data_IF_352352632464
#
_entry.id   IF_352352632464
#
_cell.length_a   1.000
_cell.length_b   1.000
_cell.length_c   1.000
_cell.angle_alpha   90.00
_cell.angle_beta   90.00
_cell.angle_gamma   90.00
#
_symmetry.space_group_name_H-M   'P 1'
#
loop_
_entity.id
_entity.type
_entity.pdbx_description
1 polymer ?
#
# COMPACT_ATOMS: atom_id res chain seq x y z
N UNK A 1 -15.42 -3.94 45.87
CA UNK A 1 -14.55 -3.19 45.62
C UNK A 1 -14.99 -2.15 45.08
N UNK A 2 -15.02 -0.99 45.50
CA UNK A 2 -14.95 0.51 44.39
C UNK A 2 -13.98 0.60 43.45
N UNK A 3 -14.27 1.05 42.62
CA UNK A 3 -13.25 1.16 40.91
C UNK A 3 -11.81 2.34 41.67
N UNK A 4 -12.11 3.33 42.88
CA UNK A 4 -10.78 4.04 43.50
C UNK A 4 -10.20 3.11 43.76
N UNK A 5 -10.50 1.90 44.85
CA UNK A 5 -9.58 1.12 45.44
C UNK A 5 -8.94 0.16 44.42
N UNK A 6 -8.88 0.05 43.37
CA UNK A 6 -8.32 -0.68 42.29
C UNK A 6 -7.19 -0.01 42.23
N UNK A 7 -7.27 1.54 41.57
CA UNK A 7 -5.73 2.28 41.67
C UNK A 7 -5.27 2.31 42.55
N UNK A 8 -5.72 2.42 43.61
CA UNK A 8 -4.76 2.54 44.99
C UNK A 8 -4.34 1.11 44.98
N UNK A 9 -4.57 0.30 44.89
CA UNK A 9 -4.42 -1.24 45.16
C UNK A 9 -2.98 -1.62 44.05
N UNK A 10 -3.10 -1.01 42.71
CA UNK A 10 -1.98 -0.96 41.89
C UNK A 10 -1.04 -0.28 42.16
N UNK A 11 -1.03 1.44 42.64
CA UNK A 11 -0.26 2.05 43.36
C UNK A 11 0.71 1.27 44.33
N UNK A 12 0.06 0.67 45.57
CA UNK A 12 0.46 -0.09 46.39
C UNK A 12 1.16 -1.11 46.18
N UNK A 13 1.14 -2.20 44.96
CA UNK A 13 2.10 -2.73 44.18
C UNK A 13 3.54 -2.19 44.00
N UNK A 14 2.78 -1.39 43.09
CA UNK A 14 4.43 -0.93 42.13
C UNK A 14 5.10 0.22 43.25
N UNK A 15 4.77 0.93 44.38
CA UNK A 15 5.65 1.22 45.01
C UNK A 15 6.36 0.71 46.35
N UNK A 16 5.49 -0.09 47.29
CA UNK A 16 6.07 -1.29 47.89
C UNK A 16 6.56 -2.23 47.84
N UNK A 17 6.04 -3.10 46.88
CA UNK A 17 6.23 -4.73 46.07
C UNK A 17 7.52 -4.30 44.83
N UNK A 18 7.49 -2.79 44.42
CA UNK A 18 8.77 -2.70 43.66
C UNK A 18 8.81 -4.03 41.90
N UNK A 19 7.57 -4.13 41.68
CA UNK A 19 7.34 -4.83 40.48
C UNK A 19 8.19 -4.81 39.11
N UNK A 20 9.03 -5.86 38.92
CA UNK A 20 9.68 -5.88 37.51
C UNK A 20 8.59 -6.84 36.76
N UNK A 21 9.33 -6.12 35.48
CA UNK A 21 8.34 -6.43 33.95
C UNK A 21 7.75 -7.99 33.83
N UNK A 22 8.32 -9.17 34.93
CA UNK A 22 8.42 -10.77 35.22
C UNK A 22 7.71 -11.16 36.67
N UNK A 23 7.01 -10.20 37.08
CA UNK A 23 6.21 -10.14 38.32
C UNK A 23 4.76 -10.72 38.30
N UNK A 24 4.62 -11.90 38.65
CA UNK A 24 2.78 -12.45 38.95
C UNK A 24 2.19 -12.10 39.86
N UNK A 25 0.75 -11.68 39.16
CA UNK A 25 -0.51 -10.61 40.18
C UNK A 25 -1.24 -11.96 40.45
N UNK A 26 -1.15 -12.13 42.30
CA UNK A 26 -2.73 -13.35 42.42
C UNK A 26 -3.46 -12.38 42.97
N UNK A 27 -4.81 -13.24 42.38
CA UNK A 27 -5.75 -12.14 43.19
C UNK A 27 -6.26 -13.44 44.23
N UNK A 28 -6.65 -12.67 45.04
CA UNK A 28 -6.88 -13.37 46.40
C UNK A 28 -8.26 -12.89 47.12
N UNK A 29 -9.62 -12.35 46.80
CA UNK A 29 -10.82 -12.10 47.18
C UNK A 29 -11.31 -13.19 46.76
N UNK A 30 -11.91 -13.43 48.03
CA UNK A 30 -13.39 -14.15 48.25
C UNK A 30 -13.00 -15.30 47.79
N UNK A 31 -12.10 -16.16 48.04
CA UNK A 31 -11.50 -17.72 47.71
C UNK A 31 -11.12 -17.41 46.10
N UNK A 32 -10.62 -16.63 45.61
CA UNK A 32 -9.93 -16.58 44.10
C UNK A 32 -8.36 -17.02 44.74
N UNK A 33 -7.37 -17.67 43.63
CA UNK A 33 -6.14 -17.71 43.94
C UNK A 33 -5.32 -17.58 42.74
N UNK A 34 -5.93 -17.29 41.50
CA UNK A 34 -5.51 -17.28 40.42
C UNK A 34 -4.81 -16.45 40.07
N UNK A 35 -3.44 -16.78 39.41
CA UNK A 35 -2.10 -15.78 39.11
C UNK A 35 -2.35 -15.52 37.49
N UNK A 36 -1.92 -14.29 37.37
CA UNK A 36 -1.20 -13.64 35.78
C UNK A 36 0.17 -13.04 36.12
N UNK A 37 0.34 -13.07 34.53
CA UNK A 37 1.78 -12.89 34.40
C UNK A 37 1.70 -11.40 33.98
N UNK A 38 0.96 -10.98 33.83
CA UNK A 38 0.53 -9.27 33.35
C UNK A 38 -0.63 -8.60 33.99
N UNK A 39 -0.29 -6.97 34.62
CA UNK A 39 -1.28 -6.54 35.07
C UNK A 39 -2.81 -6.64 34.13
N UNK A 40 -2.57 -6.27 32.86
CA UNK A 40 -3.90 -6.13 32.30
C UNK A 40 -4.36 -7.30 32.43
N UNK A 41 -4.14 -8.40 32.25
CA UNK A 41 -4.99 -9.79 33.00
C UNK A 41 -5.35 -9.59 33.69
N UNK A 42 -4.97 -9.24 35.04
CA UNK A 42 -5.27 -9.99 36.23
C UNK A 42 -6.42 -8.39 35.97
N UNK A 43 -6.31 -6.73 35.61
CA UNK A 43 -7.44 -5.96 36.04
C UNK A 43 -8.56 -6.57 34.98
N UNK A 44 -8.47 -7.20 34.07
CA UNK A 44 -9.75 -7.81 33.35
C UNK A 44 -10.41 -9.27 34.28
N UNK A 45 -9.32 -9.47 34.81
CA UNK A 45 -10.38 -11.09 35.64
C UNK A 45 -11.37 -10.47 36.59
N UNK A 46 -10.51 -9.16 37.58
CA UNK A 46 -11.15 -8.54 38.61
C UNK A 46 -12.43 -7.93 38.26
N UNK A 47 -12.27 -7.50 37.18
CA UNK A 47 -13.36 -6.68 36.59
C UNK A 47 -14.69 -7.89 36.18
N UNK A 48 -14.68 -8.60 35.41
CA UNK A 48 -14.85 -9.65 34.80
C UNK A 48 -15.51 -10.49 35.95
N UNK A 49 -14.87 -11.09 37.04
CA UNK A 49 -15.49 -12.07 38.15
C UNK A 49 -15.93 -11.30 39.72
N UNK A 50 -15.19 -10.25 39.67
CA UNK A 50 -15.64 -9.42 41.07
C UNK A 50 -16.49 -8.58 40.97
N UNK A 51 -16.24 -7.87 40.21
CA UNK A 51 -17.16 -6.31 39.93
C UNK A 51 -17.84 -6.66 38.54
N UNK A 52 -18.89 -7.09 38.71
CA UNK A 52 -20.09 -7.47 37.90
C UNK A 52 -21.26 -5.64 37.29
N UNK A 53 -20.34 -5.19 36.55
CA UNK A 53 -20.45 -3.95 35.65
C UNK A 53 -22.07 -5.05 34.84
N UNK A 54 -23.28 -4.72 35.32
CA UNK A 54 -24.25 -4.63 34.28
C UNK A 54 -23.87 -3.36 33.06
N UNK A 55 -23.76 -3.43 32.04
CA UNK A 55 -24.10 -2.79 30.96
C UNK A 55 -25.36 -2.49 29.93
N UNK A 56 -26.34 -1.98 29.75
CA UNK A 56 -27.31 -1.54 28.56
C UNK A 56 -26.84 -0.78 27.64
N UNK A 57 -27.30 -1.25 26.08
CA UNK A 57 -27.30 -0.44 25.43
C UNK A 57 -28.30 0.94 25.13
N UNK A 58 -27.65 1.95 24.82
CA UNK A 58 -28.29 3.19 24.15
C UNK A 58 -27.43 3.96 24.84
N UNK A 59 -26.90 4.97 23.61
CA UNK A 59 -26.79 6.46 23.40
C UNK A 59 -26.26 7.08 21.94
N UNK A 60 -27.00 7.32 21.27
CA UNK A 60 -26.69 8.35 19.89
C UNK A 60 -26.58 9.67 20.25
N UNK A 61 -25.81 9.89 19.92
CA UNK A 61 -25.68 11.60 19.67
C UNK A 61 -25.27 12.21 18.29
N UNK A 62 -25.83 13.40 18.20
CA UNK A 62 -26.06 14.23 17.22
C UNK A 62 -25.36 15.30 17.54
N UNK A 63 -23.94 16.24 16.57
CA UNK A 63 -23.94 17.07 16.31
C UNK A 63 -24.39 17.77 15.13
N UNK A 64 -24.94 18.75 14.89
CA UNK A 64 -24.66 19.59 13.77
C UNK A 64 -23.36 20.67 13.64
N UNK A 65 -23.51 20.98 12.50
CA UNK A 65 -23.17 22.34 11.76
C UNK A 65 -22.07 22.67 10.97
N UNK A 66 -22.98 23.30 10.25
CA UNK A 66 -22.56 23.55 8.44
C UNK A 66 -21.50 24.63 7.78
N UNK A 67 -20.81 24.39 6.96
CA UNK A 67 -20.76 25.23 5.82
C UNK A 67 -20.70 25.18 4.53
N UNK A 68 -21.18 25.73 3.33
CA UNK A 68 -21.10 26.47 2.27
C UNK A 68 -20.48 25.58 1.36
N UNK A 69 -21.13 24.93 0.19
CA UNK A 69 -20.14 25.39 -1.21
C UNK A 69 -20.67 25.86 -2.09
N UNK A 70 -20.33 26.56 -2.82
CA UNK A 70 -21.14 27.21 -3.77
C UNK A 70 -21.33 27.04 -5.51
N UNK A 71 -22.31 27.14 -5.52
CA UNK A 71 -23.09 26.29 -7.07
C UNK A 71 -22.68 27.43 -7.75
N UNK A 72 -22.12 27.14 -8.97
CA UNK A 72 -22.01 28.03 -10.27
C UNK A 72 -23.01 27.19 -11.35
N UNK A 73 -23.95 27.56 -11.38
CA UNK A 73 -24.81 27.79 -12.42
C UNK A 73 -24.38 28.02 -13.90
N UNK A 74 -24.64 27.08 -14.94
CA UNK A 74 -24.93 27.31 -16.27
C UNK A 74 -25.57 26.80 -17.15
N UNK A 75 -26.76 27.53 -16.96
CA UNK A 75 -28.15 27.21 -18.04
C UNK A 75 -27.25 26.92 -19.48
N UNK A 76 -28.09 26.24 -19.78
CA UNK A 76 -28.18 26.95 -21.80
C UNK A 76 -29.45 25.92 -22.32
N UNK A 77 -29.91 25.83 -22.64
CA UNK A 77 -31.30 25.73 -23.44
C UNK A 77 -31.08 24.99 -24.48
N UNK A 78 -32.52 23.82 -24.43
CA UNK A 78 -32.77 22.90 -25.84
C UNK A 78 -33.07 24.08 -26.96
N UNK A 79 -32.36 23.37 -28.05
CA UNK A 79 -32.74 23.52 -28.81
C UNK A 79 -32.84 22.55 -30.06
N UNK A 80 -34.24 22.43 -30.95
CA UNK A 80 -34.57 21.43 -31.94
C UNK A 80 -33.70 21.89 -33.06
N UNK A 81 -32.86 20.79 -33.79
CA UNK A 81 -32.16 20.92 -34.98
C UNK A 81 -32.19 19.90 -35.53
N UNK A 82 -32.92 19.42 -36.58
CA UNK A 82 -32.65 18.19 -37.18
C UNK A 82 -31.65 18.16 -38.11
N UNK A 83 -30.50 17.58 -38.29
CA UNK A 83 -29.75 17.46 -39.10
C UNK A 83 -29.52 15.42 -39.47
N UNK A 84 -30.02 15.42 -40.76
CA UNK A 84 -30.28 14.15 -41.60
C UNK A 84 -28.57 13.66 -41.39
N UNK A 85 -27.71 12.96 -40.53
CA UNK A 85 -26.50 12.53 -40.54
C UNK A 85 -26.62 11.09 -41.30
N UNK A 86 -25.50 10.92 -42.40
CA UNK A 86 -25.44 9.59 -43.40
C UNK A 86 -24.75 8.80 -42.61
N UNK A 87 -25.59 7.36 -42.52
CA UNK A 87 -25.81 6.36 -41.82
C UNK A 87 -24.11 6.19 -42.58
N UNK A 88 -22.69 5.91 -42.30
CA UNK A 88 -21.76 5.81 -42.07
C UNK A 88 -22.05 4.32 -41.60
N UNK A 89 -21.77 3.18 -42.92
CA UNK A 89 -21.68 1.71 -42.00
C UNK A 89 -20.60 1.69 -40.70
N UNK A 90 -20.55 1.87 -39.48
CA UNK A 90 -19.50 1.44 -38.94
C UNK A 90 -19.11 -0.36 -38.52
N UNK A 91 -17.60 -0.48 -38.84
CA UNK A 91 -17.76 -1.77 -38.81
C UNK A 91 -17.62 -2.84 -37.86
N UNK A 92 -18.93 -3.76 -38.06
CA UNK A 92 -19.63 -4.63 -37.12
C UNK A 92 -18.33 -5.44 -35.83
N UNK A 93 -18.63 -4.44 -34.91
CA UNK A 93 -17.51 -4.92 -33.87
C UNK A 93 -17.91 -6.30 -33.60
N UNK A 94 -16.89 -7.39 -34.16
CA UNK A 94 -17.64 -8.80 -33.55
C UNK A 94 -17.73 -8.64 -31.98
N UNK A 95 -18.45 -9.11 -31.27
CA UNK A 95 -18.74 -9.11 -30.15
C UNK A 95 -17.96 -10.26 -29.52
N UNK A 96 -17.03 -10.13 -29.17
CA UNK A 96 -16.18 -11.37 -28.24
C UNK A 96 -16.10 -11.20 -26.93
N UNK A 97 -16.98 -12.24 -26.32
CA UNK A 97 -17.51 -12.72 -25.06
C UNK A 97 -16.25 -12.73 -24.11
N UNK A 98 -15.54 -13.18 -24.23
CA UNK A 98 -14.43 -13.55 -23.21
C UNK A 98 -13.28 -12.28 -23.40
N UNK A 99 -13.31 -11.69 -24.27
CA UNK A 99 -12.75 -10.63 -24.66
C UNK A 99 -13.17 -9.39 -23.47
N UNK A 100 -14.30 -9.28 -23.32
CA UNK A 100 -15.37 -8.36 -22.90
C UNK A 100 -15.26 -8.63 -21.01
N UNK A 101 -15.15 -9.90 -20.84
CA UNK A 101 -14.76 -10.75 -19.82
C UNK A 101 -13.76 -10.39 -19.10
N UNK A 102 -12.72 -10.32 -19.57
CA UNK A 102 -11.08 -9.60 -19.19
C UNK A 102 -11.74 -8.78 -19.58
N UNK A 103 -11.70 -7.21 -19.83
CA UNK A 103 -12.20 -6.58 -19.81
C UNK A 103 -12.70 -5.59 -18.56
N UNK A 104 -13.85 -6.51 -18.14
CA UNK A 104 -14.16 -6.56 -16.73
C UNK A 104 -13.39 -6.68 -15.89
N UNK A 105 -13.01 -8.05 -15.77
CA UNK A 105 -11.95 -8.03 -14.78
C UNK A 105 -10.81 -7.07 -14.40
N UNK A 106 -10.00 -6.80 -15.54
CA UNK A 106 -9.23 -5.40 -16.01
C UNK A 106 -10.13 -4.40 -15.01
N UNK A 107 -11.08 -3.96 -15.32
CA UNK A 107 -11.25 -2.91 -15.09
C UNK A 107 -12.01 -3.07 -13.41
N UNK A 108 -12.10 -4.07 -12.93
CA UNK A 108 -12.26 -4.56 -11.76
C UNK A 108 -11.20 -4.06 -10.28
N UNK A 109 -10.23 -5.10 -11.32
CA UNK A 109 -8.69 -4.75 -10.43
C UNK A 109 -8.29 -3.12 -10.97
N UNK A 110 -8.66 -2.53 -11.35
CA UNK A 110 -8.05 -1.08 -11.78
C UNK A 110 -8.78 0.14 -10.60
N UNK A 111 -10.08 -0.97 -10.65
CA UNK A 111 -11.13 0.15 -9.62
C UNK A 111 -10.61 -0.45 -7.82
N UNK A 112 -10.30 -1.61 -8.00
CA UNK A 112 -9.72 -2.44 -6.46
C UNK A 112 -8.44 -1.47 -6.33
N UNK A 113 -7.55 -1.59 -6.96
CA UNK A 113 -6.12 -0.79 -6.95
C UNK A 113 -6.32 0.92 -6.82
N UNK A 114 -7.11 1.52 -7.23
CA UNK A 114 -7.38 2.84 -7.09
C UNK A 114 -8.44 3.25 -5.60
N UNK A 115 -9.08 1.98 -4.84
CA UNK A 115 -9.49 2.38 -3.88
C UNK A 115 -7.68 2.26 -2.94
N UNK A 116 -6.78 1.18 -2.74
CA UNK A 116 -5.66 1.28 -2.84
C UNK A 116 -4.34 2.42 -2.81
N UNK A 117 -4.82 3.35 -3.43
CA UNK A 117 -4.00 4.67 -3.65
C UNK A 117 -4.53 5.71 -3.02
N UNK A 118 -5.44 5.61 -2.13
CA UNK A 118 -5.96 6.23 -1.27
C UNK A 118 -5.50 6.48 -0.30
N UNK A 119 -4.92 7.48 0.51
CA UNK A 119 -4.22 6.84 1.64
C UNK A 119 -4.64 6.85 3.27
N UNK A 120 -5.83 6.91 2.71
CA UNK A 120 -7.03 6.67 3.84
C UNK A 120 -7.89 5.02 4.20
N UNK A 121 -7.64 4.24 3.18
CA UNK A 121 -8.24 3.26 2.51
C UNK A 121 -7.17 1.91 3.11
N UNK A 122 -7.35 1.22 4.09
CA UNK A 122 -7.04 0.34 4.95
C UNK A 122 -7.17 -1.27 3.90
N UNK A 123 -6.35 -2.34 4.08
CA UNK A 123 -6.83 -3.75 3.31
C UNK A 123 -8.45 -3.98 3.73
N UNK A 124 -8.82 -4.02 5.46
CA UNK A 124 -10.26 -3.88 5.66
C UNK A 124 -11.40 -3.32 5.29
N UNK A 125 -10.59 -1.67 4.72
CA UNK A 125 -11.87 -1.07 3.73
C UNK A 125 -12.09 -1.16 3.10
N UNK A 126 -11.19 -1.79 2.21
CA UNK A 126 -11.13 -1.71 0.72
C UNK A 126 -12.03 -3.17 0.30
N UNK A 127 -11.66 -4.00 1.38
CA UNK A 127 -12.72 -5.03 1.53
C UNK A 127 -13.83 -5.07 1.72
N UNK A 128 -14.50 -4.26 2.58
CA UNK A 128 -15.58 -3.86 3.26
C UNK A 128 -16.43 -3.07 2.00
N UNK A 129 -15.65 -2.21 1.15
CA UNK A 129 -16.05 -2.15 0.27
C UNK A 129 -16.77 -2.97 -1.25
N UNK A 130 -15.91 -3.43 -1.31
CA UNK A 130 -15.87 -4.88 -1.98
C UNK A 130 -17.36 -5.71 -2.04
N UNK A 131 -17.54 -6.39 -0.41
CA UNK A 131 -18.55 -7.02 0.41
C UNK A 131 -19.60 -6.03 0.21
N UNK A 132 -19.52 -5.10 0.23
CA UNK A 132 -20.67 -3.92 -0.22
C UNK A 132 -21.47 -4.30 -1.64
N UNK A 133 -20.68 -3.36 -2.29
CA UNK A 133 -20.71 -4.12 -3.74
C UNK A 133 -21.39 -5.26 -4.07
N UNK A 134 -20.71 -6.18 -3.83
CA UNK A 134 -21.18 -8.10 -4.10
C UNK A 134 -22.39 -7.69 -3.78
N UNK A 135 -22.74 -7.41 -2.24
CA UNK A 135 -24.21 -7.97 -1.63
C UNK A 135 -25.50 -6.58 -1.74
N UNK A 136 -25.02 -5.36 -1.93
CA UNK A 136 -25.80 -4.44 -2.13
C UNK A 136 -26.12 -4.10 -3.60
N UNK A 137 -25.55 -4.43 -4.60
CA UNK A 137 -25.51 -3.81 -5.82
C UNK A 137 -25.68 -4.92 -6.93
N UNK A 138 -24.89 -5.92 -6.81
CA UNK A 138 -24.17 -7.09 -7.92
C UNK A 138 -25.24 -8.51 -7.40
N UNK A 139 -26.06 -8.80 -6.05
CA UNK A 139 -26.74 -9.58 -6.00
C UNK A 139 -28.31 -8.97 -6.28
N UNK A 140 -28.83 -8.01 -6.23
CA UNK A 140 -29.78 -7.80 -6.57
C UNK A 140 -29.74 -8.10 -7.83
N UNK A 141 -28.62 -6.94 -8.72
CA UNK A 141 -28.11 -7.41 -10.03
C UNK A 141 -28.69 -8.71 -10.91
N UNK A 142 -28.55 -9.88 -9.96
CA UNK A 142 -28.21 -11.06 -10.44
C UNK A 142 -29.52 -11.83 -10.26
N UNK A 143 -30.11 -11.54 -9.25
CA UNK A 143 -31.72 -11.87 -8.72
C UNK A 143 -32.49 -11.66 -9.95
N UNK A 144 -32.25 -10.17 -10.52
CA UNK A 144 -33.08 -9.37 -11.54
C UNK A 144 -32.58 -10.50 -12.78
N UNK A 145 -31.50 -10.56 -13.18
CA UNK A 145 -31.31 -11.19 -14.37
C UNK A 145 -31.87 -13.01 -14.28
N UNK A 146 -31.87 -13.25 -13.21
CA UNK A 146 -32.56 -14.85 -12.77
C UNK A 146 -34.01 -15.01 -13.24
N UNK A 147 -34.69 -13.85 -13.50
CA UNK A 147 -35.95 -13.70 -13.92
C UNK A 147 -36.26 -13.85 -16.00
N UNK A 148 -34.80 -13.06 -16.09
CA UNK A 148 -34.58 -13.09 -17.34
C UNK A 148 -34.22 -14.46 -18.37
N UNK A 149 -33.36 -15.11 -17.16
CA UNK A 149 -33.20 -16.66 -17.44
C UNK A 149 -34.11 -17.76 -18.26
N UNK A 150 -35.04 -17.32 -17.15
CA UNK A 150 -36.31 -18.37 -17.63
C UNK A 150 -36.92 -18.24 -18.35
N UNK A 151 -36.79 -16.69 -19.32
CA UNK A 151 -37.51 -16.42 -20.94
C UNK A 151 -36.59 -17.21 -21.77
N UNK A 152 -35.16 -17.69 -21.66
CA UNK A 152 -34.28 -17.74 -22.42
C UNK A 152 -34.76 -19.48 -22.87
N UNK A 153 -35.08 -19.70 -24.21
CA UNK A 153 -35.64 -20.96 -24.51
C UNK A 153 -33.97 -21.69 -25.37
N UNK A 154 -33.07 -21.31 -25.98
CA UNK A 154 -31.89 -21.26 -26.72
C UNK A 154 -31.05 -21.74 -25.90
N UNK A 155 -30.64 -22.83 -25.95
CA UNK A 155 -29.57 -24.40 -24.68
C UNK A 155 -28.17 -23.47 -24.54
N UNK A 156 -27.73 -22.60 -26.19
CA UNK A 156 -26.60 -22.47 -26.21
C UNK A 156 -26.71 -20.86 -25.46
N UNK A 157 -27.75 -20.16 -26.01
CA UNK A 157 -27.67 -18.88 -25.00
C UNK A 157 -27.69 -18.85 -23.33
N UNK A 158 -28.49 -20.14 -23.22
CA UNK A 158 -28.30 -20.48 -21.83
C UNK A 158 -27.37 -20.32 -21.01
N UNK A 159 -26.56 -21.07 -21.96
CA UNK A 159 -25.00 -21.77 -21.18
C UNK A 159 -24.52 -19.95 -21.50
N UNK A 160 -24.42 -19.15 -22.15
CA UNK A 160 -23.47 -18.32 -22.52
C UNK A 160 -24.07 -17.29 -21.02
N UNK A 161 -25.30 -16.81 -21.02
CA UNK A 161 -25.99 -16.35 -20.07
C UNK A 161 -25.49 -17.11 -18.69
N UNK A 162 -25.24 -18.11 -18.10
CA UNK A 162 -25.02 -18.68 -17.04
C UNK A 162 -23.85 -18.46 -16.85
N UNK A 163 -22.94 -18.54 -17.93
CA UNK A 163 -21.28 -17.91 -17.80
C UNK A 163 -21.47 -16.79 -17.67
N UNK A 164 -22.06 -15.42 -17.73
CA UNK A 164 -21.91 -14.24 -17.86
C UNK A 164 -23.01 -13.88 -16.11
N UNK A 165 -23.58 -14.30 -15.81
CA UNK A 165 -24.67 -14.65 -14.33
C UNK A 165 -23.65 -14.76 -13.17
N UNK A 166 -22.51 -15.70 -13.32
CA UNK A 166 -21.10 -16.12 -12.88
C UNK A 166 -20.31 -15.04 -12.44
N UNK A 167 -20.01 -14.13 -13.56
CA UNK A 167 -19.15 -13.30 -13.71
C UNK A 167 -19.42 -12.55 -13.00
N UNK A 168 -20.59 -11.50 -13.08
CA UNK A 168 -21.30 -10.46 -12.34
C UNK A 168 -21.42 -10.64 -11.20
N UNK A 169 -21.74 -11.97 -10.65
CA UNK A 169 -21.55 -12.39 -9.05
C UNK A 169 -20.24 -12.22 -8.11
N UNK A 170 -19.19 -12.65 -9.06
CA UNK A 170 -17.96 -12.27 -8.53
C UNK A 170 -16.68 -11.87 -9.49
N UNK A 171 -17.08 -10.74 -10.00
CA UNK A 171 -16.37 -9.42 -10.75
C UNK A 171 -14.45 -9.62 -9.71
N UNK A 172 -14.57 -9.70 -8.73
CA UNK A 172 -13.72 -9.13 -7.47
C UNK A 172 -13.20 -10.93 -7.32
N UNK A 173 -13.01 -12.01 -8.77
CA UNK A 173 -12.63 -13.32 -8.51
C UNK A 173 -10.90 -13.32 -8.42
N UNK A 174 -9.94 -12.04 -9.34
CA UNK A 174 -8.76 -12.24 -8.58
C UNK A 174 -8.40 -11.27 -7.91
N UNK A 175 -8.65 -10.27 -7.09
CA UNK A 175 -8.30 -9.23 -5.90
C UNK A 175 -9.49 -9.24 -4.99
N UNK A 176 -10.22 -10.41 -4.59
CA UNK A 176 -10.90 -10.88 -3.19
C UNK A 176 -10.51 -11.31 -1.55
N UNK A 177 -8.73 -11.36 -2.45
CA UNK A 177 -7.53 -11.45 -1.18
C UNK A 177 -6.46 -10.59 -1.65
N UNK A 178 -6.00 -9.96 -0.67
CA UNK A 178 -4.20 -9.66 -1.48
C UNK A 178 -3.62 -10.84 -1.81
N UNK A 179 -3.67 -12.06 -1.43
CA UNK A 179 -3.23 -13.08 -1.89
C UNK A 179 -3.34 -13.11 -3.11
N UNK A 180 -4.65 -13.15 -4.07
CA UNK A 180 -5.36 -12.96 -5.17
C UNK A 180 -4.79 -12.08 -6.20
N UNK A 181 -4.97 -10.68 -5.26
CA UNK A 181 -4.19 -9.66 -6.29
C UNK A 181 -2.84 -9.53 -6.57
N UNK A 182 -2.28 -9.60 -5.57
CA UNK A 182 -0.58 -9.94 -5.64
C UNK A 182 0.14 -11.12 -6.73
N UNK A 183 -0.80 -12.03 -6.99
CA UNK A 183 -0.53 -13.34 -7.86
C UNK A 183 -1.25 -12.74 -9.15
N UNK A 184 -2.37 -12.15 -9.45
CA UNK A 184 -2.66 -11.86 -10.76
C UNK A 184 -1.37 -10.68 -11.17
N UNK A 185 -1.29 -9.68 -9.98
CA UNK A 185 -0.26 -8.83 -11.07
C UNK A 185 0.94 -9.47 -10.95
N UNK A 186 1.49 -9.88 -10.53
CA UNK A 186 2.84 -10.92 -10.41
C UNK A 186 2.72 -11.61 -11.70
N UNK A 187 1.76 -12.26 -12.03
CA UNK A 187 1.71 -13.36 -13.82
C UNK A 187 1.20 -11.99 -14.75
N UNK A 188 1.12 -11.15 -14.35
CA UNK A 188 1.14 -9.57 -15.16
C UNK A 188 2.14 -9.25 -15.83
N UNK A 189 3.37 -9.25 -14.64
CA UNK A 189 4.11 -8.42 -14.55
C UNK A 189 4.17 -6.88 -14.31
N UNK A 190 3.82 -6.64 -13.69
CA UNK A 190 3.44 -5.88 -12.97
C UNK A 190 3.59 -5.38 -11.54
N UNK A 191 4.10 -6.67 -10.70
CA UNK A 191 4.19 -6.32 -9.38
C UNK A 191 5.33 -7.79 -9.58
N UNK A 192 6.47 -7.90 -8.27
CA UNK A 192 7.38 -8.69 -7.77
C UNK A 192 8.20 -8.61 -6.70
N UNK A 193 8.47 -10.01 -6.31
CA UNK A 193 8.97 -10.33 -4.96
C UNK A 193 9.68 -8.89 -4.84
N UNK A 194 10.14 -8.74 -3.39
CA UNK A 194 10.62 -7.93 -2.63
C UNK A 194 12.10 -8.79 -2.22
N UNK A 195 13.20 -8.29 -2.13
CA UNK A 195 14.11 -9.14 -2.17
C UNK A 195 14.71 -8.70 -0.58
N UNK A 196 14.53 -9.37 0.42
CA UNK A 196 15.40 -9.72 1.89
C UNK A 196 17.21 -9.28 1.88
N UNK A 197 17.56 -8.13 2.62
CA UNK A 197 18.87 -8.31 1.98
C UNK A 197 19.73 -8.20 3.29
N UNK A 198 20.53 -8.89 3.77
CA UNK A 198 20.98 -9.42 4.73
C UNK A 198 22.10 -7.94 5.19
N UNK A 199 22.25 -7.36 6.07
CA UNK A 199 22.95 -6.68 6.70
C UNK A 199 24.32 -6.55 7.39
N UNK A 200 23.68 -7.37 8.58
CA UNK A 200 24.80 -7.91 9.37
C UNK A 200 24.62 -9.20 9.74
N UNK A 201 25.43 -9.85 10.39
CA UNK A 201 25.04 -11.47 11.25
C UNK A 201 25.90 -11.26 12.52
N UNK A 202 25.21 -11.39 13.87
CA UNK A 202 25.88 -11.39 15.16
C UNK A 202 25.47 -12.20 15.74
N UNK A 203 26.34 -12.87 16.73
CA UNK A 203 25.72 -14.00 17.60
C UNK A 203 25.67 -13.39 18.71
N UNK A 204 24.54 -13.29 19.37
CA UNK A 204 23.84 -12.52 20.23
C UNK A 204 23.20 -13.48 21.44
N UNK A 205 23.57 -12.95 22.98
CA UNK A 205 22.58 -13.57 23.64
C UNK A 205 21.43 -13.58 23.89
N UNK A 206 20.59 -14.60 23.68
CA UNK A 206 19.33 -14.44 23.31
C UNK A 206 18.44 -15.09 24.66
N UNK A 207 17.70 -15.30 25.60
CA UNK A 207 16.84 -15.53 26.64
C UNK A 207 15.43 -16.14 25.68
N UNK A 208 15.94 -17.55 26.36
CA UNK A 208 15.01 -18.28 26.05
C UNK A 208 14.27 -19.14 27.29
N UNK A 209 13.49 -18.87 27.98
CA UNK A 209 12.75 -19.02 29.05
C UNK A 209 13.39 -19.58 30.44
N UNK A 210 13.96 -18.32 30.18
CA UNK A 210 15.01 -17.79 31.45
C UNK A 210 16.52 -18.77 31.60
N UNK A 211 16.93 -19.11 30.31
CA UNK A 211 18.15 -19.96 30.09
C UNK A 211 18.88 -18.96 28.70
N UNK A 212 19.94 -17.73 28.95
CA UNK A 212 20.80 -17.15 28.14
C UNK A 212 21.66 -18.18 27.39
N UNK A 213 21.13 -18.53 25.86
CA UNK A 213 22.28 -18.90 24.66
C UNK A 213 22.45 -17.81 24.02
N UNK A 214 22.91 -18.12 22.88
CA UNK A 214 24.04 -17.80 21.87
C UNK A 214 23.27 -18.01 20.80
N UNK A 215 22.44 -17.01 20.29
CA UNK A 215 22.17 -17.66 18.53
C UNK A 215 22.31 -16.37 17.88
N UNK A 216 21.76 -16.62 16.72
CA UNK A 216 22.40 -15.81 15.74
C UNK A 216 21.04 -14.63 15.20
N UNK A 217 21.68 -13.32 15.67
CA UNK A 217 20.69 -12.11 14.90
C UNK A 217 21.22 -11.54 13.50
N UNK A 218 20.16 -12.33 12.69
CA UNK A 218 20.44 -11.40 11.36
C UNK A 218 19.86 -9.85 11.68
N UNK A 219 20.47 -8.94 11.27
CA UNK A 219 20.30 -7.78 10.43
C UNK A 219 19.52 -7.41 9.33
N UNK A 220 18.98 -7.07 8.92
CA UNK A 220 17.95 -7.22 7.94
C UNK A 220 17.61 -5.59 7.15
N UNK A 221 17.67 -5.75 5.44
CA UNK A 221 17.26 -4.52 5.27
C UNK A 221 16.12 -5.30 3.94
N UNK A 222 15.12 -4.29 3.06
CA UNK A 222 14.19 -4.92 2.49
C UNK A 222 14.69 -3.62 0.95
N UNK A 223 15.09 -4.40 -0.28
CA UNK A 223 15.23 -4.37 -1.43
C UNK A 223 14.14 -4.29 -2.60
N UNK A 224 13.62 -3.12 -3.14
CA UNK A 224 12.61 -2.84 -4.51
C UNK A 224 13.07 -3.47 -5.50
N UNK A 225 12.60 -4.14 -6.26
CA UNK A 225 12.75 -4.76 -7.69
C UNK A 225 13.18 -3.99 -8.55
N UNK A 226 14.23 -3.03 -8.51
CA UNK A 226 14.43 -2.21 -8.96
C UNK A 226 14.56 -2.00 -10.29
N UNK A 227 15.33 -3.26 -10.84
CA UNK A 227 15.16 -3.79 -12.36
C UNK A 227 14.29 -3.72 -12.98
N UNK A 228 13.71 -4.41 -12.89
CA UNK A 228 12.08 -4.36 -13.27
C UNK A 228 11.35 -3.31 -13.21
N UNK A 229 11.37 -2.40 -12.50
CA UNK A 229 10.30 -1.01 -12.03
C UNK A 229 11.62 0.18 -13.50
N UNK A 230 12.79 0.36 -13.48
CA UNK A 230 12.98 0.80 -14.47
C UNK A 230 12.69 0.51 -15.86
N UNK A 231 12.74 -0.67 -16.01
CA UNK A 231 12.39 -1.63 -17.20
C UNK A 231 11.22 -1.13 -17.56
N UNK A 232 9.62 -1.44 -16.75
CA UNK A 232 8.63 -1.19 -16.94
C UNK A 232 8.69 0.45 -16.77
N UNK A 233 8.89 1.07 -16.52
CA UNK A 233 9.03 2.66 -16.29
C UNK A 233 9.26 2.83 -17.95
N UNK A 234 10.75 2.66 -18.77
CA UNK A 234 10.17 3.20 -19.51
C UNK A 234 9.83 2.62 -20.83
N UNK A 235 9.60 1.33 -20.73
CA UNK A 235 8.16 0.49 -21.80
C UNK A 235 7.18 0.60 -21.68
N UNK A 236 6.90 1.16 -20.49
CA UNK A 236 5.53 2.05 -20.36
C UNK A 236 5.38 3.35 -21.74
N UNK A 237 4.28 3.26 -22.04
CA UNK A 237 3.62 4.02 -23.51
C UNK A 237 5.01 4.46 -23.87
N UNK A 238 5.04 5.87 -24.26
CA UNK A 238 6.50 6.34 -25.26
C UNK A 238 7.93 7.46 -23.98
N UNK A 239 7.59 6.38 -23.04
CA UNK A 239 8.72 6.77 -22.04
C UNK A 239 9.89 7.05 -22.48
N UNK A 240 10.28 6.02 -23.16
CA UNK A 240 11.69 5.46 -23.57
C UNK A 240 12.09 7.20 -24.41
N UNK A 241 10.96 7.40 -25.56
CA UNK A 241 11.15 8.04 -26.58
C UNK A 241 10.82 9.66 -26.03
N UNK A 242 10.00 10.08 -25.49
CA UNK A 242 10.31 10.86 -24.14
C UNK A 242 11.01 11.76 -23.92
N UNK A 243 12.07 10.76 -22.86
CA UNK A 243 13.21 11.21 -21.94
C UNK A 243 14.54 10.97 -23.57
N UNK A 244 14.40 10.55 -24.34
CA UNK A 244 15.01 10.69 -25.52
C UNK A 244 15.39 11.84 -26.41
N UNK A 245 13.93 11.68 -26.25
CA UNK A 245 13.52 13.33 -27.55
C UNK A 245 14.19 14.86 -26.01
N UNK A 246 14.07 14.88 -25.24
CA UNK A 246 14.15 15.43 -23.92
C UNK A 246 16.05 15.38 -24.07
N UNK A 247 16.19 14.76 -23.84
CA UNK A 247 18.28 14.45 -23.85
C UNK A 247 18.48 15.37 -24.56
N UNK A 248 17.90 14.72 -25.94
CA UNK A 248 18.69 15.60 -27.21
C UNK A 248 18.37 16.87 -27.05
N UNK A 249 17.31 17.84 -26.97
CA UNK A 249 17.14 18.83 -26.82
C UNK A 249 18.18 19.80 -26.31
N UNK A 250 18.41 18.99 -24.78
CA UNK A 250 18.66 19.80 -23.66
C UNK A 250 20.47 19.87 -24.02
N UNK A 251 20.84 18.32 -24.57
CA UNK A 251 22.08 18.32 -24.81
C UNK A 251 22.51 19.53 -25.95
N UNK A 252 21.68 19.83 -26.85
CA UNK A 252 22.08 20.34 -28.48
C UNK A 252 22.00 21.75 -28.54
N UNK A 253 20.49 22.00 -27.16
CA UNK A 253 20.25 23.33 -26.82
C UNK A 253 21.51 24.37 -26.81
N UNK A 254 21.32 25.56 -27.48
CA UNK A 254 22.38 26.09 -27.87
C UNK A 254 21.75 27.92 -26.80
N UNK A 255 21.24 27.19 -26.26
CA UNK A 255 20.38 28.37 -24.93
C UNK A 255 21.33 29.29 -24.09
N UNK A 256 21.17 30.45 -23.76
CA UNK A 256 22.25 31.24 -23.19
C UNK A 256 21.22 30.83 -21.98
N UNK A 257 20.48 30.26 -21.51
CA UNK A 257 20.03 30.26 -20.64
C UNK A 257 20.21 28.43 -19.86
N UNK A 258 20.18 28.04 -18.82
CA UNK A 258 20.35 26.58 -18.50
C UNK A 258 18.72 26.05 -17.85
N UNK A 259 17.94 25.54 -18.80
CA UNK A 259 16.88 24.93 -18.38
C UNK A 259 16.78 23.01 -18.09
N UNK A 260 17.49 22.80 -18.03
CA UNK A 260 18.06 21.59 -17.21
C UNK A 260 19.06 21.24 -16.75
N UNK A 261 19.34 20.48 -15.58
CA UNK A 261 20.83 20.40 -14.82
C UNK A 261 21.74 19.40 -15.45
N UNK A 262 21.27 18.66 -16.62
CA UNK A 262 22.14 18.18 -17.45
C UNK A 262 23.02 19.36 -18.68
N UNK A 263 22.76 20.20 -18.68
CA UNK A 263 23.29 21.24 -19.37
C UNK A 263 24.22 21.84 -18.41
N UNK A 264 24.18 21.71 -16.91
CA UNK A 264 25.00 22.46 -16.06
C UNK A 264 26.62 21.43 -16.74
N UNK A 265 28.01 22.31 -15.87
CA UNK A 265 28.81 21.93 -15.72
C UNK A 265 29.25 20.33 -15.17
N UNK A 266 28.67 19.92 -14.17
CA UNK A 266 28.49 19.11 -13.25
C UNK A 266 28.54 17.93 -14.02
N UNK A 267 27.05 17.85 -14.87
CA UNK A 267 27.04 16.92 -15.23
C UNK A 267 27.31 16.79 -16.84
N UNK A 268 28.07 17.77 -17.24
CA UNK A 268 28.92 17.57 -18.42
C UNK A 268 30.09 16.62 -18.04
N UNK A 269 30.44 17.09 -17.24
CA UNK A 269 32.20 16.75 -16.26
C UNK A 269 31.42 14.58 -16.25
N UNK A 270 30.74 14.58 -15.46
CA UNK A 270 30.55 13.31 -15.09
C UNK A 270 30.29 12.32 -16.50
N UNK A 271 29.54 12.89 -16.90
CA UNK A 271 29.50 11.98 -18.77
C UNK A 271 30.64 12.02 -19.47
N UNK A 272 31.50 12.66 -19.64
CA UNK A 272 32.87 12.40 -20.17
C UNK A 272 33.15 10.73 -19.81
N UNK A 273 33.03 10.18 -19.14
CA UNK A 273 33.39 8.69 -18.78
C UNK A 273 32.63 7.70 -19.52
N UNK A 274 31.39 8.14 -20.11
CA UNK A 274 30.65 7.31 -20.87
C UNK A 274 30.79 7.37 -21.93
N UNK A 275 31.67 8.30 -23.05
CA UNK A 275 31.81 8.14 -24.05
C UNK A 275 30.72 7.72 -25.39
N UNK A 276 29.81 7.99 -26.09
CA UNK A 276 29.55 6.98 -27.30
C UNK A 276 28.39 6.22 -26.21
N UNK A 277 28.06 6.65 -25.72
CA UNK A 277 27.14 5.94 -24.95
C UNK A 277 25.58 7.09 -24.39
N UNK A 278 24.36 6.17 -24.58
CA UNK A 278 23.04 6.86 -23.84
C UNK A 278 23.30 7.06 -22.66
N UNK A 279 23.39 8.11 -21.69
CA UNK A 279 23.04 8.31 -20.10
C UNK A 279 21.79 8.59 -19.96
N UNK A 280 20.84 7.95 -18.89
CA UNK A 280 20.05 8.83 -18.55
C UNK A 280 19.89 9.05 -17.64
N UNK A 281 19.85 10.23 -16.96
CA UNK A 281 19.81 10.40 -15.31
C UNK A 281 19.02 9.84 -14.46
N UNK A 282 18.72 9.76 -13.15
CA UNK A 282 18.23 9.39 -12.48
C UNK A 282 18.41 10.15 -11.02
N UNK A 283 17.61 10.43 -9.91
CA UNK A 283 17.93 11.14 -8.49
C UNK A 283 17.54 9.65 -7.50
N UNK A 284 18.50 9.86 -6.28
CA UNK A 284 17.96 9.08 -5.26
C UNK A 284 18.30 9.81 -4.44
N UNK A 285 17.09 9.72 -3.40
CA UNK A 285 17.51 10.44 -2.39
C UNK A 285 16.95 9.54 -1.08
N UNK A 286 17.19 10.15 0.36
CA UNK A 286 16.77 9.38 1.26
C UNK A 286 15.98 10.50 2.42
N UNK A 287 15.34 9.86 2.80
CA UNK A 287 14.21 10.21 4.15
C UNK A 287 13.97 9.36 5.41
N UNK A 288 14.25 10.08 6.74
CA UNK A 288 13.65 8.72 7.82
C UNK A 288 12.12 8.98 7.98
N UNK A 289 11.52 7.80 8.17
CA UNK A 289 9.99 7.88 8.85
C UNK A 289 9.75 6.89 9.81
N UNK A 290 8.86 7.59 10.31
CA UNK A 290 8.07 6.16 11.69
C UNK A 290 6.97 6.02 11.52
N UNK A 291 6.96 4.59 11.79
CA UNK A 291 5.65 3.84 11.80
C UNK A 291 4.97 4.20 13.52
N UNK A 292 4.13 4.88 13.85
CA UNK A 292 3.02 4.08 15.25
C UNK A 292 3.27 5.22 15.93
N UNK A 293 4.74 5.73 16.31
CA UNK A 293 4.74 6.85 17.10
C UNK A 293 6.10 7.95 17.23
N UNK A 294 5.51 8.61 16.52
CA UNK A 294 6.61 9.92 15.75
C UNK A 294 6.34 10.79 16.80
N UNK A 295 6.21 10.95 18.04
CA UNK A 295 6.53 11.28 19.31
C UNK A 295 6.38 11.29 20.31
N UNK A 296 6.21 10.12 20.97
CA UNK A 296 6.85 9.45 21.92
C UNK A 296 8.07 9.50 22.60
N UNK A 297 8.60 9.27 23.56
CA UNK A 297 9.47 9.14 24.67
C UNK A 297 10.32 8.07 23.76
N UNK A 298 9.81 7.53 23.16
CA UNK A 298 10.68 6.20 22.15
C UNK A 298 10.69 6.06 21.05
N UNK A 299 10.30 7.75 20.32
CA UNK A 299 10.42 8.40 18.71
C UNK A 299 11.42 8.09 18.62
N UNK A 300 12.05 7.77 17.48
CA UNK A 300 13.04 7.14 16.62
C UNK A 300 13.51 6.09 16.72
N UNK A 301 13.16 5.13 17.38
CA UNK A 301 13.59 3.98 17.64
C UNK A 301 12.86 2.97 16.99
N UNK A 302 12.14 2.93 16.08
CA UNK A 302 11.39 2.42 15.29
C UNK A 302 11.51 3.09 13.61
N UNK A 303 12.44 4.67 13.30
CA UNK A 303 12.92 5.08 12.11
C UNK A 303 13.05 3.94 11.04
N UNK A 304 12.24 4.11 9.98
CA UNK A 304 12.69 3.32 8.94
C UNK A 304 13.45 4.53 7.82
N UNK A 305 14.53 4.24 7.12
CA UNK A 305 15.45 5.12 6.10
C UNK A 305 14.90 4.61 4.85
N UNK A 306 13.76 5.35 3.76
CA UNK A 306 13.83 4.99 3.02
C UNK A 306 13.88 5.32 1.71
N UNK A 307 14.66 4.92 0.81
CA UNK A 307 15.68 5.49 0.02
C UNK A 307 14.66 5.60 -1.20
N UNK A 308 14.76 6.52 -1.98
CA UNK A 308 13.63 6.60 -2.91
C UNK A 308 14.75 7.47 -4.54
N UNK A 309 13.77 7.22 -5.16
CA UNK A 309 14.44 7.50 -6.79
C UNK A 309 13.33 8.03 -7.59
N UNK A 310 13.67 9.28 -8.46
CA UNK A 310 12.97 9.59 -9.15
C UNK A 310 13.94 9.60 -10.86
N UNK A 311 12.86 9.95 -11.91
CA UNK A 311 13.56 10.23 -13.15
C UNK A 311 12.92 11.78 -13.75
N UNK A 312 14.34 12.39 -14.07
CA UNK A 312 14.26 13.89 -13.91
C UNK A 312 13.65 14.35 -14.90
N UNK A 313 13.41 13.50 -16.21
CA UNK A 313 12.81 14.24 -17.05
C UNK A 313 11.39 13.66 -17.67
N UNK A 314 11.17 13.40 -16.47
CA UNK A 314 9.46 12.74 -15.99
C UNK A 314 8.65 14.49 -15.91
N UNK A 315 7.79 14.36 -16.80
CA UNK A 315 7.13 15.78 -16.84
C UNK A 315 6.25 15.60 -14.63
N UNK A 316 6.09 16.30 -14.25
CA UNK A 316 6.41 16.95 -12.82
C UNK A 316 7.17 15.90 -12.04
N UNK A 317 7.93 15.51 -12.20
CA UNK A 317 9.36 14.80 -11.07
C UNK A 317 8.79 14.94 -9.79
N UNK A 318 8.56 16.09 -9.22
CA UNK A 318 7.47 16.41 -7.66
C UNK A 318 6.71 15.21 -7.43
N UNK A 319 5.46 14.88 -8.45
CA UNK A 319 4.59 14.05 -8.11
C UNK A 319 5.00 13.33 -7.23
N UNK A 320 4.13 12.49 -6.70
CA UNK A 320 4.35 11.51 -5.99
C UNK A 320 4.19 9.98 -6.69
N UNK A 321 3.43 9.84 -7.31
CA UNK A 321 3.12 9.15 -8.65
C UNK A 321 4.39 9.07 -9.68
N UNK A 322 5.68 10.02 -9.84
CA UNK A 322 6.92 9.51 -9.93
C UNK A 322 7.99 9.56 -10.06
N UNK A 323 7.54 9.41 -8.39
CA UNK A 323 8.61 8.51 -7.04
C UNK A 323 8.56 7.47 -6.84
N UNK A 324 9.44 6.61 -6.99
CA UNK A 324 9.63 5.25 -6.98
C UNK A 324 10.49 5.11 -5.34
N UNK A 325 10.53 3.65 -5.15
CA UNK A 325 10.51 3.23 -3.89
C UNK A 325 11.86 2.49 -4.37
N UNK A 326 13.11 2.85 -3.61
CA UNK A 326 14.03 1.83 -3.61
C UNK A 326 14.50 0.71 -2.77
N UNK A 327 14.50 0.91 -1.53
CA UNK A 327 14.87 0.26 -0.81
C UNK A 327 14.21 0.71 0.94
N UNK A 328 14.28 -0.09 1.98
CA UNK A 328 13.85 0.31 3.38
C UNK A 328 14.80 -0.27 4.24
N UNK A 329 15.53 0.22 4.92
CA UNK A 329 16.19 0.49 6.42
C UNK A 329 16.03 0.79 7.75
N UNK A 330 16.15 0.32 8.58
CA UNK A 330 16.26 1.01 9.51
C UNK A 330 17.02 2.12 9.94
N UNK A 331 16.47 2.75 10.60
CA UNK A 331 17.80 3.92 10.91
C UNK A 331 18.52 4.09 11.36
N UNK A 332 18.32 3.33 12.73
CA UNK A 332 19.21 2.49 13.54
C UNK A 332 20.41 1.44 13.07
N UNK A 333 19.91 0.95 12.40
CA UNK A 333 20.88 -0.27 11.72
C UNK A 333 21.82 0.33 10.38
N UNK A 334 21.66 1.25 9.75
CA UNK A 334 22.55 2.36 8.95
C UNK A 334 23.38 3.34 10.18
N UNK A 335 23.13 4.05 11.62
CA UNK A 335 23.80 4.43 12.54
C UNK A 335 24.76 3.54 12.70
N UNK A 336 24.14 2.23 13.10
CA UNK A 336 25.37 1.01 13.40
C UNK A 336 26.15 0.75 13.01
N UNK A 337 25.82 0.52 11.82
CA UNK A 337 26.95 -0.69 10.98
C UNK A 337 27.30 0.87 9.68
N UNK A 338 27.30 1.69 9.74
CA UNK A 338 27.12 2.74 8.46
C UNK A 338 26.60 2.23 6.93
N UNK A 339 27.18 2.98 6.18
CA UNK A 339 26.72 3.42 4.67
C UNK A 339 27.24 1.82 4.29
N UNK A 340 27.97 1.51 4.08
CA UNK A 340 28.74 0.12 3.38
C UNK A 340 28.17 -0.82 3.84
N UNK A 341 27.73 -1.79 4.66
CA UNK A 341 27.10 -2.79 4.67
C UNK A 341 25.74 -2.52 4.14
N UNK A 342 24.83 -1.68 4.89
CA UNK A 342 23.40 -1.75 4.48
C UNK A 342 23.16 -0.98 3.06
N UNK A 343 24.38 -0.35 2.14
CA UNK A 343 23.69 0.09 0.90
C UNK A 343 24.68 -0.95 -0.10
N UNK A 344 25.51 -1.53 0.06
CA UNK A 344 26.07 -2.52 -0.78
C UNK A 344 25.16 -3.53 -1.81
N UNK A 345 24.12 -3.83 -1.55
CA UNK A 345 22.93 -4.87 -2.13
C UNK A 345 22.62 -3.77 -3.05
N UNK A 346 21.81 -2.56 -3.02
CA UNK A 346 21.50 -1.81 -3.04
C UNK A 346 22.32 -1.11 -4.29
N UNK A 347 23.62 -0.63 -4.02
CA UNK A 347 24.88 0.05 -5.25
C UNK A 347 25.01 -1.22 -5.84
N UNK A 348 25.22 -2.60 -5.73
CA UNK A 348 25.39 -3.64 -6.52
C UNK A 348 24.28 -3.81 -7.79
N UNK A 349 23.11 -3.68 -7.63
CA UNK A 349 21.32 -3.65 -8.18
C UNK A 349 21.55 -2.27 -9.03
N UNK A 350 22.15 -1.31 -8.85
CA UNK A 350 22.33 -0.29 -9.70
C UNK A 350 23.71 -0.55 -10.41
N UNK A 351 24.89 -0.98 -10.09
CA UNK A 351 26.15 -0.85 -10.81
C UNK A 351 25.44 -2.40 -12.07
N UNK A 352 24.79 -3.04 -11.70
CA UNK A 352 23.77 -4.36 -12.99
C UNK A 352 22.97 -3.48 -13.35
N UNK A 353 22.51 -2.29 -13.35
CA UNK A 353 21.52 -1.56 -14.60
C UNK A 353 22.63 -0.33 -15.19
N UNK A 354 23.32 -0.01 -14.62
CA UNK A 354 23.92 0.89 -15.35
C UNK A 354 24.88 0.09 -16.81
N UNK A 355 25.54 -1.20 -16.58
CA UNK A 355 26.17 -1.65 -17.46
C UNK A 355 25.07 -2.89 -18.44
#
# INVERSE_FOLDING_TARGET
MEVQDLDALVVHYKIIHVLKPNSTYTCCEESCSQSFNALSSFKRHVLKKHICVHVSPNMQQNVQNSEMYNTLTHNLNNTNDCEQENVLNDPVTIFNFDNEVNLLYESTIKFVLSLYNHNNFNNSDVLFIQAGIKDFILKPMASILKHVKNEINDAILLSKFHKFETILLDPFLYCSTEYRLCNWLKQRNLMSNMYQININNAIVPVDHVGNINYDEKITKGTLLPIKIQFKQFFEKENNFKIFYDKFLEYTYSNDDCILNFIQGKLWKEKVQQYEGKLVFPYFIYMDDFEINNPLGSHATFQSIAAIYYNFPFSINNSKLSNIFLAALIKSTDIKQFGNDPCFKSFINELNEIER
#
